data_IF_703614376342
#
_entry.id   IF_703614376342
#
_cell.length_a   1.000
_cell.length_b   1.000
_cell.length_c   1.000
_cell.angle_alpha   90.00
_cell.angle_beta   90.00
_cell.angle_gamma   90.00
#
_symmetry.space_group_name_H-M   'P 1'
#
loop_
_entity.id
_entity.type
_entity.pdbx_description
1 polymer ?
#
# COMPACT_ATOMS: atom_id res chain seq x y z
N UNK A 1 -19.33 0.62 2.79
CA UNK A 1 -18.95 -0.19 3.30
C UNK A 1 -17.31 -0.32 3.25
N UNK A 2 -16.26 -0.23 4.23
CA UNK A 2 -15.23 -0.12 4.45
C UNK A 2 -14.50 -2.00 4.29
N UNK A 3 -14.68 -2.59 3.32
CA UNK A 3 -14.26 -4.11 3.20
C UNK A 3 -12.84 -4.27 3.42
N UNK A 4 -12.15 -4.98 3.70
CA UNK A 4 -10.74 -5.51 4.19
C UNK A 4 -11.06 -6.90 3.34
N UNK A 5 -10.21 -7.69 3.19
CA UNK A 5 -10.33 -8.93 2.43
C UNK A 5 -9.16 -9.48 2.63
N UNK A 6 -8.82 -10.61 3.49
CA UNK A 6 -8.07 -11.59 3.78
C UNK A 6 -8.10 -12.77 2.94
N UNK A 7 -6.95 -13.44 2.15
CA UNK A 7 -6.59 -13.72 1.24
C UNK A 7 -5.76 -15.47 1.64
N UNK A 8 -5.63 -15.84 1.97
CA UNK A 8 -5.13 -17.52 2.55
C UNK A 8 -4.84 -18.03 1.24
N UNK A 9 -3.99 -18.82 0.74
CA UNK A 9 -4.04 -19.26 -0.44
C UNK A 9 -2.24 -19.42 -0.54
N UNK A 10 -1.97 -20.86 -1.28
CA UNK A 10 -0.55 -20.72 -1.87
C UNK A 10 0.03 -19.61 -2.69
N UNK A 11 1.32 -19.58 -2.70
CA UNK A 11 2.06 -18.75 -3.29
C UNK A 11 1.85 -19.22 -4.72
N UNK A 12 1.51 -18.09 -5.88
CA UNK A 12 1.97 -18.18 -7.15
C UNK A 12 0.43 -18.03 -7.66
N UNK A 13 -0.83 -18.07 -7.33
CA UNK A 13 -2.38 -18.42 -7.63
C UNK A 13 -2.63 -16.30 -8.17
N UNK A 14 -1.90 -15.74 -8.45
CA UNK A 14 -1.83 -14.64 -9.27
C UNK A 14 -2.87 -13.62 -8.53
N UNK A 15 -2.98 -13.44 -7.02
CA UNK A 15 -3.65 -12.54 -6.35
C UNK A 15 -2.69 -11.26 -6.53
N UNK A 16 -2.18 -10.80 -6.55
CA UNK A 16 -1.23 -9.93 -7.15
C UNK A 16 -1.92 -9.07 -8.78
N UNK A 17 -2.41 -10.14 -9.70
CA UNK A 17 -2.72 -9.68 -10.74
C UNK A 17 -4.30 -9.58 -10.55
N UNK A 18 -5.15 -10.96 -10.34
CA UNK A 18 -6.56 -10.22 -9.73
C UNK A 18 -6.51 -8.42 -9.24
N UNK A 19 -5.77 -8.35 -7.94
CA UNK A 19 -5.99 -7.00 -7.29
C UNK A 19 -5.69 -5.80 -8.80
N UNK A 20 -4.71 -5.97 -9.32
CA UNK A 20 -4.28 -5.20 -10.18
C UNK A 20 -5.75 -5.12 -11.63
N UNK A 21 -5.89 -6.47 -11.89
CA UNK A 21 -7.12 -6.28 -12.85
C UNK A 21 -8.33 -5.63 -12.50
N UNK A 22 -8.45 -5.84 -11.38
CA UNK A 22 -10.18 -5.32 -10.45
C UNK A 22 -9.43 -3.57 -10.47
N UNK A 23 -8.51 -3.39 -9.89
CA UNK A 23 -8.56 -1.93 -10.08
C UNK A 23 -8.53 -0.97 -11.40
N UNK A 24 -7.54 -1.85 -12.33
CA UNK A 24 -8.06 -1.49 -13.75
C UNK A 24 -9.35 -1.40 -14.31
N UNK A 25 -10.33 -2.46 -13.93
CA UNK A 25 -11.70 -2.33 -14.42
C UNK A 25 -12.95 -1.72 -13.90
N UNK A 26 -11.94 -0.79 -12.23
CA UNK A 26 -12.79 0.61 -11.98
C UNK A 26 -12.05 1.83 -12.04
N UNK A 27 -11.07 1.76 -12.62
CA UNK A 27 -10.22 3.05 -12.74
C UNK A 27 -9.97 3.63 -11.39
N UNK A 28 -9.03 2.49 -10.62
CA UNK A 28 -8.87 2.61 -9.20
C UNK A 28 -7.25 2.48 -9.41
N UNK A 29 -6.38 3.05 -8.20
CA UNK A 29 -5.06 3.46 -8.10
C UNK A 29 -5.35 2.06 -7.38
N UNK A 30 -3.70 1.53 -7.41
CA UNK A 30 -3.74 0.48 -6.86
C UNK A 30 -2.13 0.25 -6.67
N UNK A 31 -1.77 0.17 -5.10
CA UNK A 31 -0.39 0.46 -4.37
C UNK A 31 -0.17 -1.53 -3.92
N UNK A 32 1.10 -1.60 -3.81
CA UNK A 32 1.54 -3.00 -3.06
C UNK A 32 2.41 -2.60 -1.94
N UNK A 33 2.04 -3.44 -0.75
CA UNK A 33 2.95 -3.72 0.37
C UNK A 33 3.61 -4.81 0.37
N UNK A 34 4.45 -4.90 0.30
CA UNK A 34 5.51 -6.23 1.28
C UNK A 34 6.08 -5.74 2.56
N UNK A 35 5.43 -6.85 3.05
CA UNK A 35 6.06 -6.51 4.64
C UNK A 35 7.27 -7.43 4.69
N UNK A 36 8.14 -7.10 5.72
CA UNK A 36 9.20 -6.90 5.87
C UNK A 36 9.37 -6.69 7.02
N UNK A 37 10.55 -7.27 8.13
CA UNK A 37 10.45 -6.96 9.30
C UNK A 37 11.06 -5.52 9.54
N UNK A 38 11.74 -4.72 8.96
CA UNK A 38 12.47 -3.91 8.70
C UNK A 38 11.78 -2.30 8.31
N UNK A 39 10.52 -2.93 7.74
CA UNK A 39 9.04 -1.86 7.29
C UNK A 39 8.86 -1.13 8.41
N UNK A 40 9.00 0.07 8.23
CA UNK A 40 8.85 1.06 9.66
C UNK A 40 6.90 1.39 8.97
N UNK A 41 6.21 1.90 10.32
CA UNK A 41 4.98 2.07 10.51
C UNK A 41 4.76 3.96 9.06
N UNK A 42 6.04 4.64 9.19
CA UNK A 42 6.03 5.52 8.36
C UNK A 42 6.36 5.19 6.89
N UNK A 43 6.59 4.38 6.61
CA UNK A 43 6.71 3.69 4.87
C UNK A 43 5.15 3.24 4.80
N UNK A 44 4.78 2.99 5.56
CA UNK A 44 2.82 2.46 5.51
C UNK A 44 1.88 4.27 5.36
N UNK A 45 2.16 4.74 6.59
CA UNK A 45 1.45 6.05 6.98
C UNK A 45 1.55 7.23 6.63
N UNK A 46 2.85 6.72 5.96
CA UNK A 46 3.54 8.92 5.20
C UNK A 46 4.65 9.07 6.41
N UNK A 47 4.96 10.01 5.93
CA UNK A 47 5.83 11.19 6.81
C UNK A 47 5.95 13.07 6.53
N UNK A 48 6.32 13.44 7.51
CA UNK A 48 6.31 14.91 7.52
C UNK A 48 7.62 15.34 6.91
N UNK A 49 7.98 15.76 6.37
CA UNK A 49 9.21 16.29 5.66
C UNK A 49 9.14 17.50 5.77
N UNK A 50 10.28 18.27 6.30
CA UNK A 50 10.63 19.64 6.58
C UNK A 50 11.26 19.83 5.22
N UNK A 51 10.36 20.63 4.23
CA UNK A 51 11.36 21.61 3.48
C UNK A 51 12.47 22.89 3.45
N UNK A 52 13.23 22.82 3.47
CA UNK A 52 14.06 24.05 4.06
C UNK A 52 13.87 25.43 2.80
N UNK A 53 13.36 25.32 1.43
CA UNK A 53 13.22 26.25 0.29
C UNK A 53 12.08 26.97 0.98
N UNK A 54 11.11 26.14 1.56
CA UNK A 54 9.72 26.68 1.45
C UNK A 54 9.66 27.26 3.29
N UNK A 55 10.05 26.53 4.20
CA UNK A 55 10.14 26.54 5.48
C UNK A 55 9.10 26.05 6.43
N UNK A 56 8.48 25.07 5.51
CA UNK A 56 7.47 24.00 5.46
C UNK A 56 7.31 22.85 5.33
N UNK A 57 6.51 21.68 6.62
CA UNK A 57 6.13 20.52 6.87
C UNK A 57 5.12 20.46 5.55
N UNK A 58 6.16 19.08 4.85
CA UNK A 58 4.93 18.89 3.54
C UNK A 58 4.53 17.11 3.97
N UNK A 59 3.37 16.83 3.73
CA UNK A 59 3.11 15.26 4.04
C UNK A 59 3.45 14.54 3.11
N UNK A 60 4.42 13.77 2.85
CA UNK A 60 4.73 12.55 1.89
C UNK A 60 4.09 11.75 2.23
N UNK A 61 3.02 10.96 1.21
CA UNK A 61 1.74 10.11 1.75
C UNK A 61 2.98 8.35 1.57
N UNK A 62 2.25 7.90 2.12
CA UNK A 62 2.84 6.55 2.45
C UNK A 62 2.09 5.27 2.06
N UNK A 63 2.49 3.93 1.76
CA UNK A 63 1.79 3.23 0.68
C UNK A 63 0.75 2.82 0.88
N UNK A 64 -0.13 3.22 1.94
CA UNK A 64 -1.64 3.00 2.22
C UNK A 64 -2.43 3.38 1.59
N UNK A 65 -1.91 4.88 0.85
CA UNK A 65 -2.63 5.80 -0.04
C UNK A 65 -2.96 5.94 -1.77
N UNK A 66 -3.75 4.60 -1.54
CA UNK A 66 -4.54 4.21 -2.60
C UNK A 66 -5.55 4.00 -2.42
N UNK A 67 -7.00 3.79 -3.50
CA UNK A 67 -7.53 3.25 -3.63
C UNK A 67 -8.12 1.58 -3.02
N UNK A 68 -6.82 1.07 -3.81
CA UNK A 68 -6.68 -0.35 -3.73
C UNK A 68 -5.41 -0.82 -2.77
N UNK A 69 -5.01 -1.49 -1.93
CA UNK A 69 -3.37 -1.89 -1.07
C UNK A 69 -3.88 -3.17 -1.32
N UNK A 70 -2.66 -3.71 -1.84
CA UNK A 70 -2.33 -5.04 -1.68
C UNK A 70 -0.85 -5.72 -0.44
N UNK A 71 -1.50 -6.12 0.77
CA UNK A 71 -0.27 -6.49 1.66
C UNK A 71 0.42 -8.11 1.16
N UNK A 72 1.36 -8.25 1.09
CA UNK A 72 1.75 -9.34 0.79
C UNK A 72 2.73 -9.72 1.97
N UNK A 73 3.10 -10.93 2.67
CA UNK A 73 3.49 -11.53 3.53
C UNK A 73 3.02 -10.91 4.85
N UNK A 74 2.24 -10.29 5.12
CA UNK A 74 1.95 -9.73 6.24
C UNK A 74 2.36 -10.70 7.89
N UNK A 75 1.99 -12.17 7.67
CA UNK A 75 2.57 -12.79 8.87
C UNK A 75 4.16 -12.94 8.72
N UNK A 76 4.72 -12.22 8.39
CA UNK A 76 6.19 -12.51 8.05
C UNK A 76 7.03 -11.47 9.48
#
# INVERSE_FOLDING_TARGET
AEGHLLIEDVPGVGKTMLARALGRSVDATVRRIQFTPDLLPSDITGVSVYDQVSGTFDFKPGAVFAQIVIGDEINR
#
